data_IF_936130703171
#
_entry.id   IF_936130703171
#
_cell.length_a   1.000
_cell.length_b   1.000
_cell.length_c   1.000
_cell.angle_alpha   90.00
_cell.angle_beta   90.00
_cell.angle_gamma   90.00
#
_symmetry.space_group_name_H-M   'P 1'
#
loop_
_entity.id
_entity.type
_entity.pdbx_description
1 polymer ?
#
# COMPACT_ATOMS: atom_id res chain seq x y z
N UNK A 1 -30.05 38.38 2.36
CA UNK A 1 -30.01 39.28 1.31
C UNK A 1 -28.78 39.66 0.65
N UNK A 2 -27.88 40.00 1.34
CA UNK A 2 -26.70 40.95 0.88
C UNK A 2 -25.87 39.50 -0.29
N UNK A 3 -25.94 38.26 0.02
CA UNK A 3 -25.36 37.80 -0.49
C UNK A 3 -25.77 37.16 -2.26
N UNK A 4 -26.95 38.18 -2.71
CA UNK A 4 -27.53 38.37 -3.97
C UNK A 4 -27.16 40.16 -4.57
N UNK A 5 -27.17 40.45 -3.53
CA UNK A 5 -26.93 42.19 -4.57
C UNK A 5 -25.43 42.35 -4.55
N UNK A 6 -24.45 41.50 -4.43
CA UNK A 6 -22.65 41.80 -4.80
C UNK A 6 -22.28 40.42 -5.00
N UNK A 7 -22.88 39.05 -6.07
CA UNK A 7 -22.00 38.01 -6.07
C UNK A 7 -20.74 37.98 -6.23
N UNK A 8 -20.32 38.81 -7.48
CA UNK A 8 -19.07 39.31 -7.46
C UNK A 8 -17.80 39.76 -6.71
N UNK A 9 -18.25 40.50 -5.61
CA UNK A 9 -17.52 40.86 -4.58
C UNK A 9 -17.64 40.29 -3.44
N UNK A 10 -18.61 39.32 -3.28
CA UNK A 10 -18.67 37.80 -2.38
C UNK A 10 -17.79 37.20 -2.91
N UNK A 11 -17.97 36.65 -4.14
CA UNK A 11 -16.77 35.27 -4.51
C UNK A 11 -15.44 35.88 -4.71
N UNK A 12 -15.20 37.02 -4.61
CA UNK A 12 -13.88 37.57 -4.44
C UNK A 12 -13.40 38.06 -3.22
N UNK A 13 -14.30 37.88 -2.05
CA UNK A 13 -14.28 38.34 -0.14
C UNK A 13 -13.61 36.69 0.24
N UNK A 14 -14.51 35.75 -0.27
CA UNK A 14 -14.43 34.29 0.07
C UNK A 14 -13.72 33.04 -0.80
N UNK A 15 -13.49 33.32 -1.97
CA UNK A 15 -12.91 32.70 -2.75
C UNK A 15 -11.32 32.76 -3.06
N UNK A 16 -10.76 32.85 -1.90
CA UNK A 16 -9.59 32.88 -2.18
C UNK A 16 -8.28 31.87 -2.52
N UNK A 17 -7.11 32.25 -3.46
CA UNK A 17 -7.01 31.29 -4.18
C UNK A 17 -6.41 29.66 -2.95
N UNK A 18 -5.88 30.42 -1.73
CA UNK A 18 -5.25 29.31 -0.68
C UNK A 18 -6.33 28.27 -0.83
N UNK A 19 -7.93 28.42 -0.47
CA UNK A 19 -8.68 27.16 -0.64
C UNK A 19 -8.99 26.22 -1.91
N UNK A 20 -8.04 26.92 -2.93
CA UNK A 20 -8.02 25.65 -3.93
C UNK A 20 -6.44 24.99 -4.35
N UNK A 21 -5.85 25.14 -2.86
CA UNK A 21 -4.13 24.80 -3.18
C UNK A 21 -4.10 23.79 -1.46
N UNK A 22 -3.41 22.96 -1.79
CA UNK A 22 -2.87 22.19 -0.94
C UNK A 22 -2.29 22.78 0.10
N UNK A 23 -1.77 23.71 0.63
CA UNK A 23 -1.62 24.22 1.67
C UNK A 23 -2.72 24.53 2.32
N UNK A 24 -3.50 25.01 1.85
CA UNK A 24 -5.27 24.82 2.61
C UNK A 24 -5.28 23.24 3.45
N UNK A 25 -5.15 21.85 2.59
CA UNK A 25 -5.09 21.22 3.31
C UNK A 25 -4.37 20.95 4.75
N UNK A 26 -3.12 21.56 4.06
CA UNK A 26 -2.29 21.77 5.10
C UNK A 26 -2.17 21.99 6.48
N UNK A 27 -3.38 23.10 6.91
CA UNK A 27 -3.66 23.33 8.13
C UNK A 27 -4.09 22.31 8.54
N UNK A 28 -4.94 21.31 8.41
CA UNK A 28 -5.28 20.36 9.34
C UNK A 28 -4.61 18.47 9.11
N UNK A 29 -3.88 18.76 7.96
CA UNK A 29 -3.49 17.46 7.47
C UNK A 29 -1.95 17.48 7.46
N UNK A 30 -1.15 18.25 8.42
CA UNK A 30 0.18 18.77 9.31
C UNK A 30 0.12 18.78 10.85
N UNK A 31 0.38 17.56 11.41
CA UNK A 31 0.37 17.98 13.21
C UNK A 31 1.46 17.41 13.73
N UNK A 32 2.22 18.61 14.56
CA UNK A 32 3.13 18.28 15.61
C UNK A 32 2.76 18.35 16.77
N UNK A 33 3.32 17.21 17.33
CA UNK A 33 3.09 16.84 18.96
C UNK A 33 4.03 18.60 19.35
N UNK A 34 3.24 19.66 20.06
CA UNK A 34 4.06 20.97 20.51
C UNK A 34 4.77 20.56 21.73
N UNK A 35 6.27 21.35 21.75
CA UNK A 35 7.06 20.41 23.00
C UNK A 35 6.73 20.67 24.32
N UNK A 36 5.97 21.14 24.77
CA UNK A 36 5.06 21.34 26.02
C UNK A 36 4.65 20.42 26.26
N UNK A 37 4.27 19.67 25.11
CA UNK A 37 3.37 18.09 25.36
C UNK A 37 4.06 17.15 25.57
N UNK A 38 5.30 16.91 25.22
CA UNK A 38 6.14 15.64 24.99
C UNK A 38 7.26 16.21 25.53
N UNK A 39 7.27 16.53 27.01
CA UNK A 39 8.74 16.99 27.30
C UNK A 39 9.66 17.84 26.91
N UNK A 40 9.46 18.55 25.86
CA UNK A 40 9.96 19.67 25.06
C UNK A 40 10.68 18.95 23.90
N UNK A 41 10.24 17.83 23.76
CA UNK A 41 10.90 16.96 22.55
C UNK A 41 9.87 17.46 20.96
N UNK A 42 10.64 17.74 20.19
CA UNK A 42 9.83 18.16 18.85
C UNK A 42 9.58 16.91 17.91
N UNK A 43 7.96 15.88 18.34
CA UNK A 43 7.49 14.78 17.75
C UNK A 43 6.83 15.61 16.36
N UNK A 44 7.27 15.29 15.14
CA UNK A 44 6.45 15.33 14.42
C UNK A 44 5.09 13.86 14.42
N UNK A 45 4.27 14.89 14.02
CA UNK A 45 2.81 13.79 13.92
C UNK A 45 2.70 13.21 12.86
N UNK A 46 1.54 13.34 12.11
CA UNK A 46 1.21 12.83 11.19
C UNK A 46 1.40 14.41 9.80
N UNK A 47 1.69 13.77 8.58
CA UNK A 47 2.35 15.00 7.88
C UNK A 47 1.54 14.25 6.26
N UNK A 48 0.24 14.19 5.94
CA UNK A 48 0.25 13.84 4.84
C UNK A 48 0.85 15.52 3.79
N UNK A 49 0.76 16.06 4.00
CA UNK A 49 1.14 17.13 2.99
C UNK A 49 2.36 17.65 2.68
N UNK A 50 3.47 17.26 3.53
CA UNK A 50 4.67 16.84 3.27
C UNK A 50 5.22 16.11 2.70
N UNK A 51 4.33 14.63 2.63
CA UNK A 51 4.76 13.28 1.75
C UNK A 51 4.09 13.46 0.80
N UNK A 52 3.08 13.66 0.48
CA UNK A 52 3.01 14.87 -1.05
C UNK A 52 3.62 15.30 -1.40
N UNK A 53 4.29 16.76 -0.99
CA UNK A 53 5.81 17.01 -1.37
C UNK A 53 6.51 16.61 -1.55
N UNK A 54 6.90 15.19 -1.32
CA UNK A 54 8.46 14.84 -1.58
C UNK A 54 7.53 13.65 -3.03
N UNK A 55 6.72 13.57 -2.83
CA UNK A 55 5.80 12.30 -3.44
C UNK A 55 6.13 12.79 -5.10
N UNK A 56 6.08 11.99 -6.21
CA UNK A 56 5.90 12.57 -7.62
C UNK A 56 4.18 12.81 -8.07
N UNK A 57 3.86 13.45 -7.13
CA UNK A 57 2.70 13.94 -7.48
C UNK A 57 2.13 15.48 -7.55
N UNK A 58 3.48 15.54 -6.78
CA UNK A 58 3.75 17.15 -6.50
C UNK A 58 4.41 17.81 -7.52
N UNK A 59 5.84 17.12 -7.68
CA UNK A 59 6.57 17.43 -9.06
C UNK A 59 7.60 18.56 -8.40
N UNK A 60 7.13 18.23 -6.59
CA UNK A 60 8.73 19.27 -6.29
C UNK A 60 9.46 18.50 -5.71
N UNK A 61 9.68 17.40 -5.94
CA UNK A 61 10.40 16.24 -5.14
C UNK A 61 11.95 15.73 -6.03
N UNK A 62 13.17 16.24 -6.66
CA UNK A 62 14.06 15.31 -7.18
C UNK A 62 14.46 13.55 -6.80
N UNK A 63 13.80 13.44 -5.76
CA UNK A 63 14.26 12.15 -4.92
C UNK A 63 12.90 10.97 -5.41
N UNK A 64 11.97 11.15 -6.58
CA UNK A 64 10.80 10.32 -6.34
C UNK A 64 11.35 8.90 -7.74
N UNK A 65 10.60 7.89 -7.29
CA UNK A 65 10.71 6.77 -7.77
C UNK A 65 9.41 6.37 -8.85
N UNK A 66 8.66 7.45 -8.36
CA UNK A 66 7.33 7.74 -9.61
C UNK A 66 6.84 8.60 -9.93
N UNK A 67 7.22 9.68 -10.90
CA UNK A 67 6.96 10.29 -11.39
C UNK A 67 5.38 10.55 -12.06
N UNK A 68 4.43 11.19 -11.60
CA UNK A 68 3.08 11.31 -12.20
C UNK A 68 3.46 12.33 -13.65
N UNK A 69 2.74 12.27 -14.81
CA UNK A 69 2.39 12.95 -16.24
C UNK A 69 2.26 13.87 -15.66
N UNK A 70 1.55 14.83 -15.11
CA UNK A 70 0.62 15.70 -14.62
C UNK A 70 0.87 15.85 -12.83
N UNK A 71 1.41 17.20 -12.63
CA UNK A 71 1.05 17.56 -10.90
C UNK A 71 -0.27 16.89 -10.78
N UNK A 72 -0.59 16.73 -9.46
CA UNK A 72 -2.00 16.56 -9.01
C UNK A 72 -1.83 16.64 -7.32
N UNK A 73 -2.78 17.51 -6.67
CA UNK A 73 -2.77 17.63 -5.33
C UNK A 73 -3.86 17.13 -5.22
N UNK A 74 -4.26 17.25 -3.69
CA UNK A 74 -4.88 16.86 -2.31
C UNK A 74 -6.53 16.36 -3.08
N UNK A 75 -6.73 17.62 -3.64
CA UNK A 75 -8.23 17.30 -4.34
C UNK A 75 -8.45 16.50 -5.37
N UNK A 76 -7.63 16.52 -6.17
CA UNK A 76 -7.48 15.53 -7.71
C UNK A 76 -8.17 14.21 -7.04
N UNK A 77 -7.59 13.68 -6.46
CA UNK A 77 -7.65 12.24 -5.29
C UNK A 77 -8.75 12.44 -4.49
N UNK A 78 -9.00 13.08 -3.45
CA UNK A 78 -9.90 13.57 -2.51
C UNK A 78 -11.26 13.76 -2.40
N UNK A 79 -11.37 14.85 -3.58
CA UNK A 79 -12.46 15.63 -4.00
C UNK A 79 -13.02 15.43 -5.39
N UNK A 80 -12.80 13.98 -6.22
CA UNK A 80 -13.22 13.68 -7.53
C UNK A 80 -14.59 14.74 -8.10
N UNK A 81 -14.31 15.30 -9.56
CA UNK A 81 -15.40 16.02 -10.02
C UNK A 81 -16.87 14.84 -9.97
N UNK A 82 -17.64 15.66 -9.83
CA UNK A 82 -18.98 14.53 -9.66
C UNK A 82 -20.20 15.64 -10.58
N UNK A 83 -21.13 14.57 -11.28
CA UNK A 83 -22.09 15.65 -12.11
C UNK A 83 -23.24 16.21 -11.04
N UNK A 84 -23.30 17.31 -11.55
CA UNK A 84 -24.09 18.60 -10.86
C UNK A 84 -24.99 19.67 -11.84
N UNK A 85 -25.47 19.01 -12.64
CA UNK A 85 -25.59 19.77 -13.50
C UNK A 85 -26.72 21.37 -13.32
N UNK A 86 -27.50 21.24 -12.07
CA UNK A 86 -27.95 21.90 -11.55
C UNK A 86 -27.57 23.39 -10.48
N UNK A 87 -26.23 22.75 -9.95
CA UNK A 87 -25.38 23.44 -9.03
C UNK A 87 -24.79 24.73 -10.59
N UNK A 88 -24.74 26.13 -9.17
CA UNK A 88 -24.55 27.32 -10.27
C UNK A 88 -23.07 27.27 -10.27
N UNK A 89 -22.32 26.90 -9.51
CA UNK A 89 -21.03 26.85 -9.45
C UNK A 89 -20.24 25.52 -10.55
N UNK A 90 -21.40 24.67 -10.90
CA UNK A 90 -20.82 23.74 -11.66
C UNK A 90 -20.07 24.63 -13.16
N UNK A 91 -19.34 23.44 -13.55
CA UNK A 91 -18.20 23.77 -14.88
C UNK A 91 -18.60 22.24 -15.69
N UNK A 92 -19.28 22.89 -16.79
CA UNK A 92 -19.20 21.53 -17.59
C UNK A 92 -20.30 20.68 -17.16
N UNK A 93 -21.02 21.38 -16.06
CA UNK A 93 -22.21 20.14 -15.60
C UNK A 93 -21.49 19.58 -14.25
N UNK A 94 -20.19 19.67 -13.83
CA UNK A 94 -19.95 19.17 -12.64
C UNK A 94 -19.62 20.04 -11.77
N UNK A 95 -18.89 19.77 -10.76
CA UNK A 95 -18.64 20.15 -9.55
C UNK A 95 -17.49 19.32 -8.46
N UNK A 96 -16.72 19.86 -7.38
CA UNK A 96 -16.06 18.91 -7.03
C UNK A 96 -16.62 18.10 -5.53
N UNK A 97 -16.76 16.93 -5.14
CA UNK A 97 -17.32 16.30 -4.11
C UNK A 97 -16.65 16.70 -3.01
N UNK A 98 -17.48 16.90 -2.41
CA UNK A 98 -17.27 17.05 -0.46
C UNK A 98 -17.38 15.87 -0.05
N UNK A 99 -17.50 14.73 -0.25
CA UNK A 99 -17.75 13.37 0.44
C UNK A 99 -16.11 13.02 1.16
N UNK A 100 -15.20 13.35 0.62
CA UNK A 100 -13.21 13.20 1.77
C UNK A 100 -13.52 12.13 1.28
N UNK A 101 -13.50 11.65 0.32
CA UNK A 101 -13.34 9.92 0.51
C UNK A 101 -11.53 9.76 0.86
N UNK A 102 -11.22 8.66 1.25
CA UNK A 102 -10.23 8.07 2.41
C UNK A 102 -10.34 6.89 3.05
N UNK A 103 -9.67 6.54 3.79
CA UNK A 103 -9.49 5.45 4.28
C UNK A 103 -10.09 5.26 5.99
N UNK A 104 -11.44 6.42 5.68
CA UNK A 104 -12.09 5.73 7.21
C UNK A 104 -13.12 4.93 6.59
N UNK A 105 -13.24 3.56 6.94
CA UNK A 105 -13.75 2.62 7.06
C UNK A 105 -14.80 2.27 8.00
N UNK A 106 -14.55 3.08 8.85
CA UNK A 106 -15.27 3.12 10.63
C UNK A 106 -16.60 3.79 11.11
N UNK A 107 -16.05 5.04 10.52
CA UNK A 107 -16.95 6.14 10.47
C UNK A 107 -18.32 6.16 9.86
N UNK A 108 -18.33 5.83 8.97
CA UNK A 108 -19.66 5.55 7.85
C UNK A 108 -20.44 4.21 8.90
N UNK A 109 -19.97 3.29 8.79
CA UNK A 109 -20.92 2.48 9.77
C UNK A 109 -21.11 2.89 11.04
N UNK A 110 -20.81 3.68 11.65
CA UNK A 110 -20.69 3.72 13.30
C UNK A 110 -22.51 4.96 12.87
N UNK A 111 -22.38 5.32 11.90
CA UNK A 111 -23.15 6.97 11.72
C UNK A 111 -24.21 5.94 10.38
N UNK A 112 -24.47 4.71 9.89
CA UNK A 112 -25.44 4.14 9.64
C UNK A 112 -25.50 4.88 7.98
N UNK A 113 -23.97 5.21 7.74
CA UNK A 113 -24.02 6.36 6.08
C UNK A 113 -23.42 4.97 4.95
N UNK A 114 -24.35 3.79 4.92
CA UNK A 114 -23.80 2.60 3.85
C UNK A 114 -23.34 3.39 2.33
N UNK A 115 -24.12 4.13 1.58
CA UNK A 115 -23.24 4.97 0.53
C UNK A 115 -21.98 5.32 0.57
N UNK A 116 -21.55 5.86 1.61
CA UNK A 116 -20.02 6.92 1.94
C UNK A 116 -19.26 4.79 2.58
N UNK A 117 -19.89 4.10 2.97
CA UNK A 117 -18.85 3.12 2.95
C UNK A 117 -18.39 2.49 1.67
N UNK A 118 -19.74 2.59 0.89
CA UNK A 118 -19.57 1.72 -0.36
C UNK A 118 -18.44 2.92 -0.94
N UNK A 119 -18.73 3.90 -1.13
CA UNK A 119 -17.68 4.85 -1.90
C UNK A 119 -16.45 5.15 -1.20
N UNK A 120 -16.10 4.81 0.28
CA UNK A 120 -14.50 4.65 0.76
C UNK A 120 -14.07 3.28 0.30
N UNK A 121 -14.85 2.31 0.40
CA UNK A 121 -14.01 0.98 -0.11
C UNK A 121 -14.15 0.84 -1.64
N UNK A 122 -15.05 1.36 -2.82
CA UNK A 122 -14.39 1.57 -4.09
C UNK A 122 -13.27 2.23 -3.92
N UNK A 123 -12.94 3.47 -3.64
CA UNK A 123 -11.66 4.26 -3.48
C UNK A 123 -10.66 3.64 -3.12
N UNK A 124 -10.83 3.26 -2.04
CA UNK A 124 -9.39 2.11 -1.40
C UNK A 124 -9.06 1.06 -2.40
N UNK A 125 -10.14 0.16 -2.90
CA UNK A 125 -9.75 -1.08 -3.60
C UNK A 125 -8.82 0.09 -5.52
N UNK A 126 -9.34 1.19 -6.09
CA UNK A 126 -9.18 1.73 -6.83
C UNK A 126 -7.25 2.20 -7.16
N UNK A 127 -6.57 1.15 -7.58
CA UNK A 127 -5.39 0.74 -8.16
C UNK A 127 -4.12 2.07 -6.75
N UNK A 128 -4.54 1.77 -5.59
CA UNK A 128 -4.23 2.67 -4.50
C UNK A 128 -2.59 2.19 -4.20
N UNK A 129 -2.98 0.47 -3.98
CA UNK A 129 -1.78 -0.66 -3.63
C UNK A 129 -1.58 -1.11 -5.14
N UNK A 130 -0.95 -1.81 -5.29
CA UNK A 130 -0.21 -3.53 -5.94
C UNK A 130 0.59 -4.26 -5.23
N UNK A 131 0.13 -5.67 -5.39
CA UNK A 131 0.68 -6.58 -4.80
C UNK A 131 0.94 -7.65 -6.20
N UNK A 132 2.54 -8.50 -5.71
CA UNK A 132 3.14 -9.13 -6.90
C UNK A 132 3.61 -10.06 -6.26
N UNK A 133 3.77 -11.17 -6.64
CA UNK A 133 3.91 -12.95 -6.09
C UNK A 133 5.86 -12.43 -6.87
N UNK A 134 6.16 -11.67 -6.74
CA UNK A 134 7.33 -11.44 -7.58
C UNK A 134 9.10 -13.16 -7.36
N UNK A 135 9.10 -13.23 -6.42
CA UNK A 135 10.17 -14.26 -6.51
C UNK A 135 9.78 -15.05 -5.29
N UNK A 136 10.54 -16.90 -5.83
CA UNK A 136 11.08 -17.46 -4.92
C UNK A 136 12.46 -17.72 -4.42
N UNK A 137 12.66 -17.84 -3.33
CA UNK A 137 14.03 -18.31 -2.85
C UNK A 137 14.11 -19.29 -2.11
N UNK A 138 15.31 -20.22 -2.45
CA UNK A 138 15.31 -21.64 -1.88
C UNK A 138 15.86 -21.42 -0.42
N UNK A 139 15.58 -22.02 0.44
CA UNK A 139 16.00 -21.52 1.56
C UNK A 139 17.50 -22.03 2.11
N UNK A 140 17.92 -23.56 1.48
CA UNK A 140 19.00 -24.16 1.74
C UNK A 140 20.27 -23.40 1.39
N UNK A 141 19.87 -23.08 -0.27
CA UNK A 141 21.43 -22.62 -1.38
C UNK A 141 21.07 -20.76 -1.30
N UNK A 142 20.03 -20.27 -1.22
CA UNK A 142 19.73 -18.71 -1.26
C UNK A 142 19.55 -18.48 -2.65
N UNK A 143 19.41 -19.14 -3.38
CA UNK A 143 18.68 -19.31 -5.15
C UNK A 143 17.73 -18.50 -5.31
N UNK A 144 17.73 -17.47 -5.91
CA UNK A 144 16.53 -16.93 -6.36
C UNK A 144 15.77 -16.81 -7.60
N UNK A 145 14.81 -17.60 -7.88
CA UNK A 145 13.39 -17.46 -8.74
C UNK A 145 12.74 -16.86 -9.28
N UNK A 146 13.25 -15.45 -9.84
CA UNK A 146 12.34 -14.51 -10.19
C UNK A 146 11.98 -14.10 -11.60
N UNK A 147 11.93 -13.28 -11.78
CA UNK A 147 10.38 -12.99 -11.40
C UNK A 147 9.59 -14.28 -11.89
N UNK A 148 8.66 -14.81 -10.89
CA UNK A 148 7.64 -15.96 -11.14
C UNK A 148 7.25 -15.02 -12.57
N UNK A 149 6.34 -15.93 -12.90
CA UNK A 149 5.01 -15.86 -14.12
C UNK A 149 3.44 -15.39 -13.34
N UNK A 150 2.98 -13.88 -13.90
CA UNK A 150 2.11 -13.50 -13.18
C UNK A 150 0.48 -14.64 -14.20
N UNK A 151 1.07 -15.70 -15.26
CA UNK A 151 -0.04 -16.38 -15.40
C UNK A 151 0.24 -17.36 -15.23
N UNK A 152 0.87 -18.05 -14.55
CA UNK A 152 1.28 -19.45 -13.43
C UNK A 152 1.55 -20.05 -14.33
N UNK A 153 2.82 -20.19 -15.63
CA UNK A 153 3.91 -20.63 -16.44
C UNK A 153 4.96 -20.91 -15.68
N UNK A 154 5.27 -21.12 -14.07
CA UNK A 154 6.14 -21.48 -13.28
C UNK A 154 6.78 -22.40 -13.18
N UNK A 155 7.83 -23.32 -13.94
CA UNK A 155 8.45 -24.60 -13.70
C UNK A 155 9.24 -24.07 -13.09
N UNK A 156 9.53 -24.55 -11.75
CA UNK A 156 9.90 -24.54 -10.62
C UNK A 156 9.64 -26.32 -10.09
N UNK A 157 11.08 -27.30 -9.46
CA UNK A 157 11.12 -28.06 -9.36
C UNK A 157 11.57 -28.02 -7.79
N UNK A 158 10.65 -27.92 -7.13
CA UNK A 158 10.81 -28.29 -5.99
C UNK A 158 11.40 -29.52 -5.68
N UNK A 159 12.13 -29.64 -4.30
CA UNK A 159 12.38 -31.02 -3.60
C UNK A 159 11.62 -31.58 -3.05
N UNK A 160 10.96 -32.25 -2.63
CA UNK A 160 9.89 -32.95 -2.00
C UNK A 160 10.19 -32.36 -0.27
N UNK A 161 9.24 -31.96 0.10
CA UNK A 161 9.99 -31.00 2.05
C UNK A 161 10.26 -29.99 1.68
N UNK A 162 10.97 -28.87 0.30
CA UNK A 162 11.99 -28.16 0.39
C UNK A 162 11.45 -27.07 1.48
N UNK A 163 12.13 -26.29 2.15
CA UNK A 163 11.59 -24.64 2.65
C UNK A 163 11.72 -23.76 1.20
N UNK A 164 10.94 -22.99 1.43
CA UNK A 164 10.83 -22.20 0.28
C UNK A 164 10.44 -20.55 0.91
N UNK A 165 11.05 -19.51 0.40
CA UNK A 165 10.38 -18.09 1.02
C UNK A 165 9.77 -17.13 -0.48
N UNK A 166 8.44 -17.39 0.03
CA UNK A 166 8.15 -16.32 -1.18
C UNK A 166 8.35 -14.91 -0.78
N UNK A 167 8.60 -14.21 -1.83
CA UNK A 167 8.96 -12.27 -1.88
C UNK A 167 7.79 -11.87 -2.41
N UNK A 168 6.94 -11.10 -1.90
CA UNK A 168 5.39 -10.41 -2.24
C UNK A 168 6.08 -9.07 -1.99
N UNK A 169 6.15 -8.02 -3.29
CA UNK A 169 6.34 -6.78 -3.57
C UNK A 169 4.64 -6.22 -3.17
N UNK A 170 4.65 -5.34 -2.11
CA UNK A 170 3.35 -4.48 -2.45
C UNK A 170 4.51 -2.80 -2.22
N UNK A 171 3.45 -2.41 -3.68
CA UNK A 171 3.78 -1.17 -3.94
C UNK A 171 2.59 0.01 -3.78
N UNK A 172 3.07 1.24 -3.49
CA UNK A 172 2.33 2.23 -2.78
C UNK A 172 2.22 3.29 -4.67
N UNK A 173 1.21 2.37 -5.23
CA UNK A 173 1.02 3.21 -6.21
C UNK A 173 0.81 4.99 -6.69
N UNK A 174 -0.65 4.78 -5.66
CA UNK A 174 -1.41 6.32 -6.56
C UNK A 174 -1.61 7.03 -5.06
N UNK A 175 -1.65 6.40 -4.09
CA UNK A 175 -1.17 7.03 -2.54
C UNK A 175 0.09 8.45 -2.56
N UNK A 176 -0.49 9.73 -2.69
CA UNK A 176 0.94 10.47 -2.56
C UNK A 176 1.00 10.84 -1.44
N UNK A 177 1.13 9.71 -0.56
CA UNK A 177 1.38 10.07 1.28
C UNK A 177 1.71 8.36 1.73
N UNK A 178 2.17 8.24 2.48
CA UNK A 178 2.95 6.69 2.87
C UNK A 178 1.06 5.99 3.35
N UNK A 179 1.16 4.85 3.10
CA UNK A 179 0.52 3.93 3.72
C UNK A 179 0.55 2.76 4.17
N UNK A 180 -0.12 2.19 5.21
CA UNK A 180 -1.36 3.66 5.73
C UNK A 180 -0.94 4.99 5.80
N UNK A 181 -1.87 5.82 5.81
CA UNK A 181 -1.75 7.21 6.05
C UNK A 181 -2.14 7.45 7.95
N UNK A 182 -1.75 8.91 8.36
CA UNK A 182 -1.59 9.59 9.39
C UNK A 182 -1.51 8.36 10.64
N UNK A 183 -2.53 7.87 11.31
CA UNK A 183 -2.51 7.02 12.73
C UNK A 183 -2.01 5.86 12.59
N UNK A 184 -1.15 5.84 12.51
CA UNK A 184 -0.44 4.59 11.64
C UNK A 184 -0.50 3.13 12.75
N UNK A 185 -0.09 3.81 14.11
CA UNK A 185 -0.44 2.90 15.12
C UNK A 185 -1.20 2.45 15.42
N UNK A 186 -2.76 2.71 14.61
CA UNK A 186 -4.02 2.66 14.88
C UNK A 186 -4.68 1.28 14.13
N UNK A 187 -4.50 2.35 12.67
CA UNK A 187 -4.91 1.44 11.90
C UNK A 187 -3.99 -0.04 11.48
N UNK A 188 -4.64 -0.89 10.89
CA UNK A 188 -4.36 -2.31 10.41
C UNK A 188 -4.21 -2.47 8.96
N UNK A 189 -3.43 -2.63 8.53
CA UNK A 189 -2.51 -2.34 7.08
C UNK A 189 -2.21 -4.10 7.15
N UNK A 190 -2.65 -4.91 6.09
CA UNK A 190 -1.44 -6.11 6.29
C UNK A 190 -1.53 -7.24 4.83
N UNK A 191 -0.51 -7.94 4.84
CA UNK A 191 -0.30 -8.93 4.00
C UNK A 191 -1.27 -10.12 4.49
N UNK A 192 -1.76 -10.95 3.74
CA UNK A 192 -2.43 -11.91 3.80
C UNK A 192 -1.95 -12.82 3.01
N UNK A 193 -1.58 -13.83 3.01
CA UNK A 193 -0.50 -15.03 2.36
C UNK A 193 -0.56 -16.21 2.57
N UNK A 194 -1.31 -17.23 1.67
CA UNK A 194 -1.85 -18.83 1.29
C UNK A 194 -0.81 -19.38 0.46
N UNK A 195 -0.90 -20.51 0.81
CA UNK A 195 -0.20 -21.82 -0.04
C UNK A 195 -1.23 -22.68 -0.01
N UNK A 196 -1.88 -22.66 -1.14
CA UNK A 196 -2.44 -24.19 -1.41
C UNK A 196 -2.46 -25.33 -2.10
N UNK A 197 -2.56 -25.99 -2.09
CA UNK A 197 -2.60 -27.59 -2.72
C UNK A 197 -3.48 -28.14 -3.55
N UNK A 198 -2.99 -28.67 -4.20
CA UNK A 198 -3.67 -29.20 -5.59
C UNK A 198 -5.17 -29.34 -5.47
N UNK A 199 -5.46 -30.05 -3.72
CA UNK A 199 -6.93 -30.45 -3.29
C UNK A 199 -7.37 -29.12 -2.87
N UNK A 200 -7.29 -27.81 -2.83
CA UNK A 200 -7.88 -26.80 -2.47
C UNK A 200 -7.87 -26.55 -1.16
N UNK A 201 -6.66 -27.39 -0.06
CA UNK A 201 -6.49 -27.22 1.04
C UNK A 201 -5.27 -26.32 1.58
N UNK A 202 -5.35 -25.33 2.02
CA UNK A 202 -4.28 -24.39 2.55
C UNK A 202 -3.45 -24.87 3.43
N UNK A 203 -2.13 -25.28 3.07
CA UNK A 203 -0.92 -25.95 3.47
C UNK A 203 0.13 -24.95 4.41
N UNK A 204 -0.03 -23.53 3.97
CA UNK A 204 0.31 -22.58 4.97
C UNK A 204 -0.76 -21.64 4.67
N UNK A 205 -1.05 -20.66 6.18
CA UNK A 205 -1.43 -19.84 6.15
C UNK A 205 -0.75 -18.35 6.84
N UNK A 206 -1.03 -17.02 6.15
CA UNK A 206 -0.58 -16.24 7.43
C UNK A 206 -1.41 -14.75 7.53
N UNK A 207 -1.94 -14.37 8.24
CA UNK A 207 -2.30 -12.81 7.96
C UNK A 207 -3.93 -13.20 8.16
N UNK A 208 -4.43 -14.30 8.52
CA UNK A 208 -5.80 -14.67 8.50
C UNK A 208 -6.42 -13.88 10.06
N UNK A 209 -7.51 -13.55 10.05
CA UNK A 209 -8.44 -13.07 11.57
C UNK A 209 -8.72 -14.32 12.33
N UNK A 210 -8.17 -14.62 13.08
CA UNK A 210 -9.12 -15.28 14.31
C UNK A 210 -10.73 -15.21 14.50
N UNK A 211 -11.32 -15.95 15.46
CA UNK A 211 -12.69 -15.81 15.21
C UNK A 211 -13.15 -14.72 16.27
N UNK A 212 -12.25 -14.52 17.09
CA UNK A 212 -12.84 -12.97 17.82
C UNK A 212 -12.29 -11.72 16.88
N UNK A 213 -11.23 -11.76 15.43
CA UNK A 213 -11.55 -10.70 14.49
C UNK A 213 -10.35 -10.19 14.78
N UNK A 214 -9.80 -10.75 16.18
CA UNK A 214 -8.04 -10.63 15.93
C UNK A 214 -7.04 -11.13 14.79
N UNK A 215 -6.03 -10.11 14.59
CA UNK A 215 -5.37 -10.36 13.38
C UNK A 215 -4.53 -11.78 13.94
N UNK A 216 -3.88 -12.13 13.11
CA UNK A 216 -2.71 -13.35 13.19
C UNK A 216 -1.31 -12.94 13.38
N UNK A 217 -0.52 -12.92 14.76
CA UNK A 217 0.33 -12.60 15.33
C UNK A 217 1.43 -12.42 14.39
N UNK A 218 2.01 -13.51 12.89
CA UNK A 218 2.57 -13.49 12.40
C UNK A 218 2.73 -13.11 11.09
N UNK A 219 1.24 -12.05 11.08
CA UNK A 219 1.42 -11.08 9.89
C UNK A 219 2.19 -10.06 9.49
N UNK A 220 2.38 -9.84 8.27
CA UNK A 220 3.23 -8.70 7.65
C UNK A 220 2.40 -7.66 7.57
N UNK A 221 2.50 -7.13 8.73
CA UNK A 221 1.89 -5.74 9.00
C UNK A 221 2.42 -4.66 8.85
N UNK A 222 1.44 -3.45 7.66
CA UNK A 222 2.44 -2.09 7.91
C UNK A 222 1.44 -1.05 8.80
N UNK A 223 2.72 -0.75 9.90
CA UNK A 223 2.04 -0.06 10.80
C UNK A 223 3.60 0.41 11.48
N UNK A 224 3.19 1.76 12.36
CA UNK A 224 3.85 2.39 13.37
C UNK A 224 3.96 2.25 14.65
N UNK A 225 5.22 2.00 15.55
CA UNK A 225 5.11 1.19 16.62
C UNK A 225 5.95 2.91 17.28
N UNK A 226 5.19 3.49 18.61
CA UNK A 226 5.53 4.56 19.30
C UNK A 226 5.51 3.89 20.90
N UNK A 227 6.58 4.79 21.33
CA UNK A 227 6.91 4.03 23.06
C UNK A 227 6.56 4.92 23.57
N UNK A 228 6.68 5.04 24.71
CA UNK A 228 6.56 6.16 25.85
C UNK A 228 8.01 6.31 26.43
N UNK A 229 8.06 7.14 27.97
CA UNK A 229 9.77 7.40 28.06
C UNK A 229 10.44 6.03 28.55
N UNK A 230 9.30 4.77 29.24
CA UNK A 230 9.70 3.66 29.60
C UNK A 230 10.16 2.35 28.73
N UNK A 231 9.72 2.50 27.30
CA UNK A 231 10.01 1.91 26.68
C UNK A 231 8.39 0.90 26.31
N UNK A 232 7.38 1.81 26.84
CA UNK A 232 6.09 0.87 26.15
C UNK A 232 5.27 1.19 25.56
N UNK A 233 4.89 0.41 24.56
CA UNK A 233 4.37 0.63 23.52
C UNK A 233 2.73 1.32 24.33
N UNK A 234 2.52 2.03 23.01
CA UNK A 234 1.56 3.15 23.10
C UNK A 234 0.31 2.32 22.58
N UNK A 235 -0.86 1.57 22.97
CA UNK A 235 -1.35 0.90 22.09
C UNK A 235 -3.31 1.88 22.00
N UNK A 236 -2.92 2.72 22.69
CA UNK A 236 -4.44 3.37 22.76
C UNK A 236 -4.39 5.09 22.39
N UNK A 237 -3.54 5.61 21.59
CA UNK A 237 -3.51 6.42 20.57
C UNK A 237 -3.20 7.50 22.01
N UNK A 238 -2.38 7.10 22.56
CA UNK A 238 -1.91 8.38 23.68
C UNK A 238 -0.48 9.15 22.93
N UNK A 239 -0.86 9.49 22.08
CA UNK A 239 0.44 10.55 21.06
C UNK A 239 0.95 11.21 21.93
N UNK A 240 0.54 11.99 23.44
CA UNK A 240 1.19 12.83 24.17
C UNK A 240 2.44 12.37 24.82
N UNK A 241 2.30 11.04 25.13
CA UNK A 241 3.19 10.25 25.95
C UNK A 241 4.32 9.81 24.72
N UNK A 242 4.53 10.15 23.30
CA UNK A 242 5.34 9.40 22.86
C UNK A 242 6.20 9.79 23.22
N UNK A 243 7.23 8.90 23.37
CA UNK A 243 9.02 9.85 23.95
C UNK A 243 9.74 9.15 22.29
N UNK A 244 9.50 8.20 21.52
CA UNK A 244 10.13 7.74 20.48
C UNK A 244 9.17 6.62 19.60
N UNK A 245 9.57 6.64 18.21
CA UNK A 245 8.76 6.19 17.08
C UNK A 245 10.12 4.89 17.15
N UNK A 246 10.03 3.53 17.56
CA UNK A 246 10.48 2.75 17.73
C UNK A 246 10.28 2.10 16.35
N UNK A 247 9.64 1.76 15.10
CA UNK A 247 9.64 1.20 14.30
C UNK A 247 8.46 1.84 13.03
N UNK A 248 8.75 1.94 11.84
CA UNK A 248 7.37 2.29 11.31
C UNK A 248 7.99 1.32 9.80
N UNK A 249 7.31 0.80 9.26
CA UNK A 249 7.32 -0.12 7.71
C UNK A 249 6.23 0.66 7.41
N UNK A 250 5.38 1.55 6.81
CA UNK A 250 4.43 1.87 6.50
C UNK A 250 5.22 2.21 5.37
N UNK A 251 4.36 2.10 4.15
CA UNK A 251 4.97 2.05 2.17
C UNK A 251 4.88 3.89 1.74
N UNK A 252 5.99 4.58 1.82
CA UNK A 252 5.94 5.81 1.38
C UNK A 252 5.04 6.16 -0.18
N UNK A 253 5.08 6.87 -0.49
CA UNK A 253 4.50 7.09 -2.13
C UNK A 253 5.61 7.03 -3.04
N UNK A 254 4.99 6.08 -3.91
CA UNK A 254 6.04 5.61 -4.98
C UNK A 254 7.12 4.39 -4.32
N UNK A 255 6.91 4.00 -3.37
CA UNK A 255 7.69 3.01 -3.16
C UNK A 255 7.40 1.40 -3.16
N UNK A 256 8.22 0.62 -2.87
CA UNK A 256 7.88 -0.84 -2.24
C UNK A 256 8.05 -0.97 -1.11
N UNK A 257 7.55 -2.19 -0.57
CA UNK A 257 8.64 -3.31 0.43
C UNK A 257 8.17 -4.70 0.03
N UNK A 258 8.69 -5.65 0.76
CA UNK A 258 8.74 -6.97 0.30
C UNK A 258 8.55 -7.58 1.53
N UNK A 259 7.66 -8.28 1.69
CA UNK A 259 6.86 -9.45 2.46
C UNK A 259 7.89 -10.67 2.28
N UNK A 260 7.88 -11.06 3.54
CA UNK A 260 8.70 -12.74 3.02
C UNK A 260 7.65 -13.49 3.74
N UNK A 261 7.74 -15.04 3.22
CA UNK A 261 6.80 -16.26 3.74
C UNK A 261 7.09 -17.11 3.12
N UNK A 262 8.01 -17.89 4.88
CA UNK A 262 8.66 -18.96 4.51
C UNK A 262 7.48 -20.06 4.65
N UNK A 263 7.61 -20.94 4.00
CA UNK A 263 6.76 -21.99 3.85
C UNK A 263 7.44 -23.79 3.36
N UNK A 264 6.73 -24.50 3.73
CA UNK A 264 7.42 -26.21 3.37
C UNK A 264 6.15 -26.69 1.97
N UNK A 265 7.45 -26.98 0.85
CA UNK A 265 6.45 -27.53 -0.31
C UNK A 265 6.20 -29.10 0.20
N UNK A 266 4.98 -29.72 -0.62
CA UNK A 266 4.42 -30.54 -0.19
C UNK A 266 5.17 -31.90 -0.38
N UNK A 267 5.33 -33.19 0.01
CA UNK A 267 5.93 -34.56 0.17
C UNK A 267 5.75 -34.58 -1.40
N UNK A 268 4.53 -34.68 -2.10
CA UNK A 268 3.70 -34.74 -3.52
C UNK A 268 3.55 -34.26 -4.64
N UNK A 269 4.39 -32.95 -4.13
CA UNK A 269 4.63 -31.49 -5.28
C UNK A 269 4.91 -31.79 -6.53
N UNK A 270 4.04 -32.39 -7.75
CA UNK A 270 4.38 -33.22 -8.80
C UNK A 270 3.75 -32.27 -10.16
N UNK A 271 4.48 -32.38 -11.19
CA UNK A 271 3.68 -31.48 -12.35
C UNK A 271 1.92 -31.81 -12.77
N UNK A 272 1.60 -32.62 -12.11
CA UNK A 272 -0.07 -33.02 -12.26
C UNK A 272 -0.41 -31.83 -10.96
N UNK A 273 -0.08 -31.80 -9.82
CA UNK A 273 -0.38 -30.93 -8.91
C UNK A 273 0.28 -30.02 -8.31
N UNK A 274 -0.61 -28.57 -8.95
CA UNK A 274 0.30 -27.53 -8.48
C UNK A 274 -0.29 -27.27 -7.41
N UNK A 275 0.84 -26.19 -7.11
CA UNK A 275 0.12 -25.20 -5.58
C UNK A 275 0.25 -24.15 -5.72
N UNK A 276 -0.86 -23.00 -5.52
CA UNK A 276 -1.33 -22.18 -5.55
C UNK A 276 -0.68 -21.23 -4.50
N UNK A 277 -0.15 -20.12 -4.81
CA UNK A 277 0.13 -19.01 -4.02
C UNK A 277 -0.84 -18.04 -4.02
N UNK A 278 -1.23 -17.42 -3.23
CA UNK A 278 -1.83 -16.37 -3.19
C UNK A 278 -1.39 -15.14 -2.18
N UNK A 279 -1.57 -13.76 -2.35
CA UNK A 279 -1.35 -12.49 -1.66
C UNK A 279 -2.02 -11.61 -2.02
N UNK A 280 -2.66 -11.12 -0.93
CA UNK A 280 -3.70 -10.05 -0.58
C UNK A 280 -3.65 -9.01 0.57
N UNK A 281 -3.51 -7.83 0.26
CA UNK A 281 -3.10 -6.48 0.76
C UNK A 281 -4.47 -6.04 1.31
N UNK A 282 -4.69 -6.59 3.10
CA UNK A 282 -5.99 -6.10 3.75
C UNK A 282 -5.41 -4.95 3.97
N UNK A 283 -6.97 -3.93 4.73
CA UNK A 283 -7.14 -2.93 5.50
C UNK A 283 -8.50 -3.09 6.42
N UNK A 284 -8.08 -2.28 7.39
CA UNK A 284 -9.18 -1.69 8.13
C UNK A 284 -8.82 -0.68 9.11
N UNK A 285 -9.75 0.60 9.17
CA UNK A 285 -9.52 1.95 9.84
C UNK A 285 -8.79 1.59 11.30
N UNK A 286 -8.94 0.35 12.01
CA UNK A 286 -8.77 0.62 13.39
C UNK A 286 -8.64 -1.02 13.60
N UNK A 287 -7.65 -1.32 14.57
CA UNK A 287 -7.23 -2.99 14.72
C UNK A 287 -8.47 -3.29 15.68
N UNK A 288 -8.23 -4.41 15.78
CA UNK A 288 -9.65 -4.95 16.64
C UNK A 288 -9.01 -4.93 18.27
N UNK A 289 -8.26 -4.75 18.89
CA UNK A 289 -7.60 -4.35 20.09
C UNK A 289 -8.04 -3.03 20.86
N UNK A 290 -8.03 -2.12 19.58
CA UNK A 290 -8.23 -0.57 20.43
C UNK A 290 -9.83 -0.82 20.37
N UNK A 291 -10.19 -1.27 19.05
CA UNK A 291 -11.86 -1.56 18.87
C UNK A 291 -12.41 -1.71 19.75
N UNK A 292 -12.03 -3.32 20.64
CA UNK A 292 -12.88 -3.50 22.00
C UNK A 292 -12.33 -2.55 22.81
N UNK A 293 -11.14 -2.11 22.84
CA UNK A 293 -10.63 -1.40 23.97
C UNK A 293 -11.82 -0.21 24.76
N UNK A 294 -12.12 0.52 23.25
CA UNK A 294 -13.11 1.49 23.06
C UNK A 294 -14.79 1.23 23.56
N UNK A 295 -15.41 -0.01 22.70
CA UNK A 295 -16.58 -0.49 22.76
C UNK A 295 -16.98 -1.45 24.13
N UNK A 296 -15.48 -1.60 24.63
CA UNK A 296 -16.25 -2.36 26.28
C UNK A 296 -16.46 -1.51 26.77
N UNK A 297 -16.33 -0.37 27.20
CA UNK A 297 -16.81 1.07 27.83
C UNK A 297 -18.32 1.48 27.44
N UNK A 298 -18.87 1.17 26.35
CA UNK A 298 -19.84 1.65 25.58
C UNK A 298 -20.71 0.37 25.69
N UNK A 299 -20.59 -1.12 26.22
CA UNK A 299 -21.04 -2.15 25.79
C UNK A 299 -21.85 -2.45 24.53
N UNK A 300 -20.89 -2.07 23.64
CA UNK A 300 -21.09 -2.40 22.30
C UNK A 300 -20.20 -3.43 21.57
N UNK A 301 -20.36 -3.86 20.22
CA UNK A 301 -19.68 -4.39 19.40
C UNK A 301 -19.69 -4.01 18.34
N UNK A 302 -18.49 -4.15 17.67
CA UNK A 302 -18.60 -4.03 16.32
C UNK A 302 -17.58 -4.39 15.71
N UNK A 303 -17.04 -5.11 14.66
CA UNK A 303 -16.34 -5.87 13.41
C UNK A 303 -15.89 -4.49 12.46
N UNK A 304 -15.17 -3.91 12.93
CA UNK A 304 -14.44 -2.81 11.27
C UNK A 304 -14.04 -3.59 10.27
N UNK A 305 -14.95 -3.78 9.31
CA UNK A 305 -14.74 -4.36 7.79
C UNK A 305 -13.84 -4.44 7.32
N UNK A 306 -13.27 -5.11 6.96
CA UNK A 306 -11.81 -5.75 6.20
C UNK A 306 -12.22 -5.06 4.53
N UNK A 307 -11.21 -4.01 4.42
CA UNK A 307 -11.39 -3.74 2.60
C UNK A 307 -9.99 -4.71 2.03
N UNK A 308 -10.32 -5.45 1.20
CA UNK A 308 -9.03 -5.78 0.19
C UNK A 308 -8.96 -4.93 -0.31
N UNK A 309 -7.45 -4.71 -0.75
CA UNK A 309 -6.84 -3.46 -1.53
C UNK A 309 -6.15 -4.13 -2.68
N UNK A 310 -5.56 -5.06 -3.10
CA UNK A 310 -4.83 -5.41 -4.02
C UNK A 310 -4.93 -7.05 -3.62
N UNK A 311 -4.92 -7.91 -4.91
CA UNK A 311 -4.83 -9.40 -4.57
C UNK A 311 -3.43 -9.92 -5.94
N UNK A 312 -2.86 -10.66 -5.66
CA UNK A 312 -2.54 -11.58 -6.78
C UNK A 312 -2.26 -12.78 -6.18
N UNK A 313 -2.39 -13.75 -7.50
CA UNK A 313 -2.04 -15.23 -6.97
C UNK A 313 -1.06 -15.85 -8.30
N UNK A 314 -0.48 -16.86 -8.14
CA UNK A 314 0.20 -17.50 -8.93
C UNK A 314 0.26 -18.74 -8.75
N UNK A 315 0.69 -20.20 -9.31
CA UNK A 315 1.00 -21.03 -9.67
C UNK A 315 2.04 -21.88 -9.76
N UNK A 316 2.58 -22.64 -8.88
CA UNK A 316 4.16 -22.96 -8.80
C UNK A 316 3.66 -24.77 -9.32
N UNK A 317 4.07 -25.17 -10.54
CA UNK A 317 3.65 -26.48 -11.01
C UNK A 317 5.20 -27.13 -11.05
N UNK A 318 5.55 -28.19 -9.93
CA UNK A 318 6.67 -28.83 -9.69
C UNK A 318 7.12 -29.45 -11.33
N UNK A 319 7.82 -29.35 -11.57
CA UNK A 319 8.39 -30.21 -13.41
C UNK A 319 10.11 -29.99 -13.57
N UNK A 320 10.61 -30.60 -14.03
CA UNK A 320 11.67 -30.39 -15.35
C UNK A 320 12.12 -29.46 -16.12
N UNK A 321 12.82 -28.95 -15.73
CA UNK A 321 13.48 -27.68 -16.07
C UNK A 321 12.81 -27.93 -17.95
N UNK A 322 11.75 -27.29 -18.59
CA UNK A 322 12.01 -26.71 -20.04
C UNK A 322 12.75 -25.91 -20.09
N UNK A 323 14.09 -26.23 -20.94
CA UNK A 323 15.18 -25.27 -20.99
C UNK A 323 14.37 -23.35 -21.35
N UNK A 324 14.60 -22.46 -20.53
CA UNK A 324 13.78 -21.43 -20.53
C UNK A 324 14.19 -20.46 -21.89
N UNK A 325 12.73 -20.54 -22.37
CA UNK A 325 12.80 -19.69 -23.88
C UNK A 325 14.16 -18.86 -23.98
N UNK A 326 15.18 -18.87 -24.56
CA UNK A 326 15.82 -17.51 -24.98
C UNK A 326 14.97 -16.83 -25.90
N UNK A 327 14.67 -15.13 -25.13
CA UNK A 327 13.74 -14.19 -26.60
C UNK A 327 12.53 -14.34 -25.85
N UNK A 328 12.38 -13.35 -24.93
CA UNK A 328 10.97 -13.18 -24.63
C UNK A 328 10.46 -12.71 -26.40
N UNK A 329 9.00 -13.63 -26.61
CA UNK A 329 8.70 -13.00 -27.84
C UNK A 329 7.04 -11.99 -26.79
N UNK A 330 7.60 -11.41 -27.60
CA UNK A 330 6.31 -10.38 -27.89
C UNK A 330 5.30 -10.68 -27.92
N UNK A 331 4.40 -11.56 -27.47
CA UNK A 331 3.15 -12.22 -27.89
C UNK A 331 2.32 -10.68 -27.66
N UNK A 332 1.43 -10.52 -29.30
CA UNK A 332 0.36 -9.62 -29.55
C UNK A 332 -0.74 -10.39 -29.17
N UNK A 333 -1.12 -10.32 -28.10
CA UNK A 333 -2.05 -10.61 -26.83
C UNK A 333 -2.45 -9.81 -26.21
N UNK A 334 -3.22 -8.65 -26.13
CA UNK A 334 -4.31 -7.85 -25.36
C UNK A 334 -3.04 -6.73 -24.37
N UNK A 335 -3.20 -5.54 -24.82
CA UNK A 335 -2.60 -4.83 -23.85
C UNK A 335 -2.02 -5.17 -22.64
N UNK A 336 -1.02 -5.53 -22.25
CA UNK A 336 -0.38 -6.63 -20.64
C UNK A 336 -0.51 -4.71 -20.27
N UNK A 337 -1.10 -5.32 -19.02
CA UNK A 337 -0.63 -3.67 -18.29
C UNK A 337 0.61 -3.99 -18.04
N UNK A 338 0.47 -1.91 -17.53
CA UNK A 338 2.16 -1.29 -17.36
C UNK A 338 2.47 -2.16 -16.09
N UNK A 339 1.68 -2.59 -15.18
CA UNK A 339 1.99 -3.18 -13.87
C UNK A 339 3.12 -4.70 -13.93
N UNK A 340 2.85 -5.46 -15.43
CA UNK A 340 2.77 -7.07 -15.71
C UNK A 340 4.14 -7.11 -16.17
N UNK A 341 4.61 -5.51 -16.73
CA UNK A 341 5.78 -5.31 -17.64
C UNK A 341 7.34 -6.24 -16.73
N UNK A 342 8.15 -6.67 -17.01
CA UNK A 342 9.21 -7.13 -16.52
C UNK A 342 9.78 -6.59 -15.84
N UNK A 343 10.58 -5.36 -16.81
CA UNK A 343 11.58 -4.18 -16.26
C UNK A 343 10.75 -3.98 -15.14
N UNK A 344 9.65 -3.07 -14.89
CA UNK A 344 8.85 -2.75 -13.76
C UNK A 344 8.96 -3.31 -12.83
N UNK A 345 8.18 -4.82 -12.79
CA UNK A 345 8.30 -5.63 -11.80
C UNK A 345 9.40 -6.03 -11.01
N UNK A 346 11.30 -6.01 -11.44
CA UNK A 346 12.08 -5.88 -11.45
C UNK A 346 12.67 -5.02 -10.40
N UNK A 347 12.13 -3.59 -11.13
CA UNK A 347 12.32 -1.86 -10.70
C UNK A 347 11.42 -1.58 -8.91
N UNK A 348 10.21 -2.25 -9.04
CA UNK A 348 9.46 -1.97 -7.97
C UNK A 348 9.81 -3.25 -6.43
N UNK A 349 10.58 -4.61 -7.09
CA UNK A 349 11.66 -5.24 -6.09
C UNK A 349 12.67 -4.78 -5.24
N UNK A 350 13.41 -3.94 -6.51
CA UNK A 350 14.75 -3.22 -6.24
C UNK A 350 14.32 -2.30 -5.28
N UNK A 351 13.78 -1.43 -5.44
CA UNK A 351 13.12 -0.16 -4.64
C UNK A 351 12.52 -0.92 -3.63
N UNK A 352 12.10 -2.35 -3.43
CA UNK A 352 11.47 -2.76 -2.26
C UNK A 352 13.11 -3.01 -1.20
N UNK A 353 13.79 -3.90 -1.98
CA UNK A 353 15.37 -4.08 -1.76
C UNK A 353 16.17 -2.50 -0.59
N UNK A 354 15.76 -1.95 -1.94
CA UNK A 354 16.91 -0.98 -1.04
C UNK A 354 15.96 -0.30 0.21
N UNK A 355 14.76 -0.11 0.43
CA UNK A 355 13.80 0.31 1.49
C UNK A 355 14.36 -0.51 3.02
N UNK A 356 14.78 -1.68 2.19
CA UNK A 356 15.45 -2.64 3.30
C UNK A 356 16.96 -3.46 3.48
N UNK A 357 17.53 -1.92 3.02
CA UNK A 357 18.77 -1.70 3.49
C UNK A 357 19.81 -3.10 2.44
N UNK A 358 19.07 -3.28 1.46
CA UNK A 358 19.83 -4.77 0.86
C UNK A 358 20.07 -4.01 -0.39
N UNK A 359 21.73 -3.26 -0.33
CA UNK A 359 21.54 -2.33 -1.63
C UNK A 359 22.27 -2.80 -2.66
N UNK A 360 23.42 -4.17 -2.97
CA UNK A 360 24.07 -4.99 -3.62
C UNK A 360 22.90 -5.53 -4.51
N UNK A 361 21.81 -6.19 -3.47
CA UNK A 361 20.66 -6.99 -4.37
C UNK A 361 20.33 -5.92 -5.30
N UNK A 362 19.30 -5.05 -4.51
CA UNK A 362 18.82 -3.47 -5.59
C UNK A 362 19.23 -3.03 -6.67
N UNK A 363 20.67 -2.78 -6.28
CA UNK A 363 21.84 -2.25 -7.47
C UNK A 363 21.32 -3.60 -8.81
N UNK A 364 21.44 -4.58 -8.41
CA UNK A 364 21.20 -5.99 -9.20
C UNK A 364 19.86 -6.15 -10.13
N UNK A 365 19.62 -5.78 -9.20
CA UNK A 365 17.86 -5.76 -9.73
C UNK A 365 17.30 -4.72 -10.46
N UNK A 366 17.98 -3.18 -10.37
CA UNK A 366 17.70 -2.34 -11.33
C UNK A 366 18.47 -2.26 -12.35
N UNK A 367 19.67 -3.06 -12.43
CA UNK A 367 20.33 -3.46 -13.90
C UNK A 367 19.77 -4.96 -14.62
N UNK A 368 18.91 -5.26 -14.34
CA UNK A 368 18.08 -6.63 -14.82
C UNK A 368 16.89 -5.41 -15.52
N UNK A 369 15.97 -4.52 -14.47
CA UNK A 369 15.01 -3.85 -15.06
C UNK A 369 16.09 -2.75 -16.12
N UNK A 370 16.96 -2.13 -16.27
CA UNK A 370 17.91 -1.24 -17.03
C UNK A 370 18.08 -1.93 -18.56
N UNK A 371 17.90 -3.52 -18.24
CA UNK A 371 18.57 -4.26 -19.42
C UNK A 371 16.85 -4.23 -20.10
N UNK A 372 16.31 -5.02 -19.71
CA UNK A 372 14.88 -4.80 -20.27
C UNK A 372 14.73 -3.92 -20.82
N UNK A 373 14.26 -2.20 -20.09
CA UNK A 373 13.64 -1.45 -20.86
C UNK A 373 15.01 -0.08 -20.70
N UNK A 374 15.89 -0.04 -21.94
CA UNK A 374 17.00 0.53 -21.56
C UNK A 374 16.71 2.35 -21.86
N UNK A 375 15.92 2.50 -22.60
CA UNK A 375 15.33 3.33 -22.70
C UNK A 375 15.02 4.47 -21.61
N UNK A 376 15.07 4.06 -20.79
CA UNK A 376 14.27 4.80 -19.19
C UNK A 376 15.44 5.23 -18.56
N UNK A 377 16.23 6.46 -18.31
CA UNK A 377 16.89 6.97 -18.06
C UNK A 377 16.98 6.79 -16.00
N UNK A 378 15.42 6.45 -15.68
CA UNK A 378 15.60 6.78 -14.47
C UNK A 378 16.10 5.48 -13.84
N UNK A 379 15.86 4.21 -14.23
CA UNK A 379 16.67 2.97 -13.94
C UNK A 379 17.86 3.38 -14.35
N UNK A 380 19.21 3.70 -14.49
CA UNK A 380 20.04 3.58 -14.75
C UNK A 380 20.50 4.99 -13.04
N UNK A 381 19.32 5.97 -12.77
CA UNK A 381 19.80 7.00 -11.77
C UNK A 381 19.26 6.03 -10.43
N UNK A 382 18.18 5.11 -10.36
CA UNK A 382 18.33 4.04 -9.28
C UNK A 382 19.51 3.26 -9.14
N UNK A 383 20.59 3.06 -9.87
CA UNK A 383 21.38 2.07 -9.41
C UNK A 383 22.15 2.76 -9.19
N UNK A 384 22.41 3.90 -9.17
CA UNK A 384 23.40 4.95 -8.68
C UNK A 384 23.15 5.05 -7.28
N UNK A 385 21.63 5.19 -6.95
CA UNK A 385 21.55 5.18 -5.44
C UNK A 385 20.84 4.19 -4.54
N UNK A 386 20.72 2.84 -5.45
CA UNK A 386 21.52 1.95 -4.79
C UNK A 386 23.07 1.42 -4.12
#
# INVERSE_FOLDING_TARGET
MLLLADVPGHKRAVMRPLLKSPEFCSTCHKVDAPPSLNCYKNMRGFSAYDEWQQSGASHESVQTFCMRAQQTDCRACHMPKVESANDRAAKQGKIASHRWLGANTAAPLFYDQKKQAELTEDFLKTDVLDVDIFALKREATGELIAPLSVNGDNCFTPLPNEEVIAEVVVSNRNAAHSFPPKVRELYEAWVEFEVIDASGKAIYHSGFLQPDGMLDQSAHVYKQIILDERGRPLTRHQIWLTNIKAYDNTIPPGRSDIARFRFRMPDNADASKPVTLRARVNYRRLNQEYTNYVLNRQKRQLVIPVVRMAEAETKLTAGVMAAMPDKAKAGNGMADSIKTLPWKRWNDYSIGLLGQAQYGPAAEGFRRASILNPSDSNLIANIAIA
#
